data_IF_764662567046
#
_entry.id   IF_764662567046
#
_cell.length_a   1.000
_cell.length_b   1.000
_cell.length_c   1.000
_cell.angle_alpha   90.00
_cell.angle_beta   90.00
_cell.angle_gamma   90.00
#
_symmetry.space_group_name_H-M   'P 1'
#
loop_
_entity.id
_entity.type
_entity.pdbx_description
1 polymer ?
#
# COMPACT_ATOMS: atom_id res chain seq x y z
N UNK A 1 41.51 53.15 -33.75
CA UNK A 1 41.79 52.00 -34.08
C UNK A 1 41.98 51.09 -33.11
N UNK A 2 41.32 50.40 -32.17
CA UNK A 2 42.05 49.61 -31.43
C UNK A 2 40.97 49.33 -30.11
N UNK A 3 40.16 48.79 -30.42
CA UNK A 3 38.77 48.43 -29.37
C UNK A 3 38.06 46.98 -29.51
N UNK A 4 38.68 46.06 -30.72
CA UNK A 4 38.04 45.21 -31.08
C UNK A 4 38.53 43.60 -31.05
N UNK A 5 39.98 43.34 -30.02
CA UNK A 5 40.39 42.11 -29.79
C UNK A 5 40.07 41.63 -28.64
N UNK A 6 39.14 42.38 -27.65
CA UNK A 6 39.77 41.51 -26.20
C UNK A 6 37.59 41.54 -25.87
N UNK A 7 37.18 41.02 -27.26
CA UNK A 7 35.66 40.22 -27.11
C UNK A 7 35.65 39.22 -27.08
N UNK A 8 36.56 38.95 -28.35
CA UNK A 8 36.30 37.65 -28.80
C UNK A 8 36.89 36.63 -27.94
N UNK A 9 38.06 36.85 -27.33
CA UNK A 9 38.98 35.68 -26.30
C UNK A 9 38.17 35.55 -25.13
N UNK A 10 36.86 36.66 -24.65
CA UNK A 10 35.71 35.55 -23.45
C UNK A 10 35.63 35.01 -23.60
N UNK A 11 34.99 34.89 -24.79
CA UNK A 11 33.89 34.07 -25.75
C UNK A 11 34.18 32.37 -26.12
N UNK A 12 35.69 32.32 -26.05
CA UNK A 12 35.95 31.08 -26.44
C UNK A 12 36.69 30.43 -25.14
N UNK A 13 37.01 31.50 -24.19
CA UNK A 13 37.18 30.78 -22.58
C UNK A 13 35.80 30.36 -21.53
N UNK A 14 34.85 30.86 -22.48
CA UNK A 14 33.30 30.48 -21.66
C UNK A 14 32.65 29.13 -22.65
N UNK A 15 33.52 28.77 -23.60
CA UNK A 15 32.83 27.54 -24.74
C UNK A 15 33.60 25.95 -24.24
N UNK A 16 34.62 26.11 -23.64
CA UNK A 16 35.14 25.18 -23.07
C UNK A 16 35.33 24.74 -21.72
N UNK A 17 34.43 25.44 -21.26
CA UNK A 17 34.11 24.95 -19.66
C UNK A 17 32.70 24.28 -19.30
N UNK A 18 32.04 24.43 -20.39
CA UNK A 18 30.52 23.44 -20.48
C UNK A 18 30.18 22.16 -21.13
N UNK A 19 31.02 21.36 -20.40
CA UNK A 19 31.37 19.68 -21.38
C UNK A 19 32.20 18.86 -19.97
N UNK A 20 31.46 19.63 -18.50
CA UNK A 20 31.35 18.10 -17.57
C UNK A 20 30.21 17.35 -17.53
N UNK A 21 29.82 16.37 -18.54
CA UNK A 21 28.67 16.11 -18.43
C UNK A 21 28.64 15.58 -16.78
N UNK A 22 27.72 16.03 -16.38
CA UNK A 22 26.88 15.33 -14.61
C UNK A 22 26.06 14.00 -15.54
N UNK A 23 27.04 12.66 -15.22
CA UNK A 23 26.54 11.95 -16.06
C UNK A 23 26.14 11.30 -14.07
N UNK A 24 24.45 11.79 -13.99
CA UNK A 24 23.51 11.18 -12.91
C UNK A 24 23.43 9.83 -13.19
N UNK A 25 24.75 8.68 -12.74
CA UNK A 25 24.04 7.38 -12.43
C UNK A 25 22.69 7.51 -11.77
N UNK A 26 21.60 7.28 -12.40
CA UNK A 26 20.47 6.63 -11.64
C UNK A 26 20.69 5.26 -11.10
N UNK A 27 20.70 5.30 -10.01
CA UNK A 27 20.64 4.22 -8.82
C UNK A 27 19.25 3.54 -8.95
N UNK A 28 18.90 2.69 -10.01
CA UNK A 28 17.57 2.04 -9.63
C UNK A 28 17.58 1.03 -8.89
N UNK A 29 16.97 2.12 -7.30
CA UNK A 29 16.78 0.80 -6.42
C UNK A 29 15.88 0.03 -6.39
N UNK A 30 16.23 -0.95 -6.66
CA UNK A 30 14.82 -2.05 -6.81
C UNK A 30 14.33 -2.74 -5.73
N UNK A 31 13.42 -1.94 -5.02
CA UNK A 31 12.87 -2.59 -3.71
C UNK A 31 12.69 -4.47 -4.22
N UNK A 32 13.42 -4.82 -3.64
CA UNK A 32 13.33 -6.49 -3.00
C UNK A 32 11.72 -6.30 -2.44
N UNK A 33 10.94 -6.94 -3.19
CA UNK A 33 9.61 -7.19 -2.27
C UNK A 33 10.67 -8.41 -1.62
N UNK A 34 10.07 -8.13 0.05
CA UNK A 34 10.05 -9.39 1.08
C UNK A 34 9.03 -10.86 0.59
N UNK A 35 9.45 -11.84 1.35
CA UNK A 35 8.43 -12.81 0.69
C UNK A 35 7.62 -12.75 1.38
N UNK A 36 6.49 -13.12 0.60
CA UNK A 36 5.31 -13.20 2.17
C UNK A 36 5.36 -14.20 3.33
N UNK A 37 4.55 -13.73 4.09
CA UNK A 37 5.20 -14.57 5.68
C UNK A 37 3.49 -15.40 5.77
N UNK A 38 3.47 -16.37 6.31
CA UNK A 38 2.29 -17.28 6.53
C UNK A 38 1.53 -16.69 7.79
N UNK A 39 0.30 -16.92 7.26
CA UNK A 39 -0.35 -15.71 8.90
C UNK A 39 -0.40 -16.57 9.56
N UNK A 40 0.10 -18.22 9.80
CA UNK A 40 0.29 -19.07 11.02
C UNK A 40 1.73 -18.72 11.46
N UNK A 41 2.30 -17.78 11.06
CA UNK A 41 3.65 -17.40 11.38
C UNK A 41 3.29 -15.82 12.80
N UNK A 42 1.85 -15.82 12.63
CA UNK A 42 1.37 -14.80 14.21
C UNK A 42 0.83 -15.59 14.93
N UNK A 43 1.01 -16.87 14.89
CA UNK A 43 -0.19 -17.77 15.70
C UNK A 43 0.14 -18.29 17.00
N UNK A 44 -0.22 -18.26 18.36
CA UNK A 44 0.35 -18.65 19.74
C UNK A 44 0.83 -20.00 19.62
N UNK A 45 1.23 -20.44 20.57
CA UNK A 45 1.73 -21.94 20.75
C UNK A 45 0.71 -23.14 20.58
N UNK A 46 -0.51 -22.62 20.77
CA UNK A 46 -1.94 -23.62 20.30
C UNK A 46 -2.18 -23.71 19.07
N UNK A 47 -1.66 -22.46 18.07
CA UNK A 47 -2.12 -22.19 16.91
C UNK A 47 -3.16 -21.31 17.01
N UNK A 48 -3.20 -20.41 17.84
CA UNK A 48 -4.76 -19.46 18.06
C UNK A 48 -3.76 -17.93 17.66
N UNK A 49 -4.69 -17.25 16.19
CA UNK A 49 -4.40 -15.94 15.86
C UNK A 49 -5.18 -14.49 17.07
N UNK A 50 -4.67 -14.06 17.82
CA UNK A 50 -5.47 -12.52 18.37
C UNK A 50 -5.57 -11.86 16.99
N UNK A 51 -6.47 -11.90 16.19
CA UNK A 51 -7.30 -11.28 14.73
C UNK A 51 -7.59 -9.57 15.22
N UNK A 52 -7.84 -9.79 16.26
CA UNK A 52 -7.58 -7.92 17.00
C UNK A 52 -6.87 -7.29 17.28
N UNK A 53 -5.58 -8.10 17.47
CA UNK A 53 -4.02 -7.25 17.24
C UNK A 53 -3.15 -7.52 15.93
N UNK A 54 -3.84 -8.48 14.57
CA UNK A 54 -3.31 -8.33 13.86
C UNK A 54 -2.97 -6.71 12.72
N UNK A 55 -2.03 -6.35 12.79
CA UNK A 55 -1.79 -5.15 11.87
C UNK A 55 -1.98 -5.19 10.24
N UNK A 56 -2.22 -4.04 9.79
CA UNK A 56 -2.18 -4.07 8.26
C UNK A 56 -0.76 -4.29 7.77
N UNK A 57 0.30 -4.47 8.14
CA UNK A 57 1.40 -4.90 7.78
C UNK A 57 1.49 -6.29 7.68
N UNK A 58 0.83 -6.70 8.65
CA UNK A 58 0.79 -8.53 8.80
C UNK A 58 -0.16 -8.52 7.46
N UNK A 59 -1.52 -8.58 7.45
CA UNK A 59 -2.05 -8.33 6.26
C UNK A 59 -1.93 -7.95 4.30
N UNK A 60 -1.01 -7.23 4.53
CA UNK A 60 -0.61 -6.63 3.14
C UNK A 60 0.80 -7.48 2.67
N UNK A 61 1.41 -8.31 3.92
CA UNK A 61 2.87 -9.20 3.10
C UNK A 61 2.61 -10.29 3.84
N UNK A 62 1.21 -11.26 4.03
CA UNK A 62 0.86 -12.49 3.70
C UNK A 62 0.85 -13.09 2.21
N UNK A 63 0.55 -14.38 2.21
CA UNK A 63 -0.31 -15.07 0.98
C UNK A 63 -1.65 -14.65 0.68
N UNK A 64 -1.93 -14.44 -0.35
CA UNK A 64 -3.32 -14.14 -1.14
C UNK A 64 -4.19 -15.37 -0.15
N UNK A 65 -3.47 -16.38 -0.24
CA UNK A 65 -4.93 -17.33 0.55
C UNK A 65 -5.14 -17.11 1.65
N UNK A 66 -3.96 -16.41 2.34
CA UNK A 66 -4.62 -15.77 3.74
C UNK A 66 -5.12 -15.05 4.25
N UNK A 67 -4.85 -13.49 3.13
CA UNK A 67 -5.39 -12.91 2.88
C UNK A 67 -6.96 -12.74 2.89
N UNK A 68 -6.97 -13.87 1.79
CA UNK A 68 -8.76 -14.36 1.59
C UNK A 68 -9.43 -14.99 2.93
N UNK A 69 -8.73 -16.03 3.04
CA UNK A 69 -9.20 -16.71 4.71
C UNK A 69 -9.67 -15.41 6.03
N UNK A 70 -8.39 -14.74 6.08
CA UNK A 70 -8.73 -13.28 7.20
C UNK A 70 -9.98 -12.13 6.89
N UNK A 71 -9.42 -12.07 5.41
CA UNK A 71 -10.58 -11.28 5.49
C UNK A 71 -12.21 -11.55 5.35
N UNK A 72 -11.98 -12.83 5.14
CA UNK A 72 -13.54 -13.74 5.04
C UNK A 72 -14.29 -13.58 6.56
N UNK A 73 -12.78 -14.00 7.39
CA UNK A 73 -13.35 -14.26 8.63
C UNK A 73 -13.65 -12.90 9.36
N UNK A 74 -13.26 -11.84 9.11
CA UNK A 74 -13.58 -10.31 9.35
C UNK A 74 -15.11 -10.10 8.63
N UNK A 75 -14.88 -10.60 7.68
CA UNK A 75 -16.70 -10.36 6.97
C UNK A 75 -17.51 -11.47 7.93
N UNK A 76 -17.52 -12.47 8.13
CA UNK A 76 -18.48 -13.35 8.74
C UNK A 76 -18.66 -12.80 10.23
N UNK A 77 -17.76 -12.12 10.59
CA UNK A 77 -18.03 -11.91 12.17
C UNK A 77 -18.84 -10.29 12.59
N UNK A 78 -17.96 -9.27 11.49
CA UNK A 78 -19.19 -8.35 11.02
C UNK A 78 -20.38 -8.52 10.77
N UNK A 79 -21.06 -9.52 9.89
CA UNK A 79 -22.18 -9.73 9.18
C UNK A 79 -22.87 -10.08 10.45
N UNK A 80 -22.06 -11.39 11.37
CA UNK A 80 -22.59 -11.86 12.50
C UNK A 80 -23.24 -11.04 13.81
N UNK A 81 -22.40 -10.30 13.73
CA UNK A 81 -23.02 -9.06 14.53
C UNK A 81 -23.62 -8.33 14.57
N UNK A 82 -24.15 -8.10 13.03
CA UNK A 82 -25.40 -7.20 12.56
C UNK A 82 -26.51 -8.08 12.14
N UNK A 83 -26.62 -9.30 12.51
CA UNK A 83 -27.40 -10.43 11.84
C UNK A 83 -28.06 -10.29 10.68
N UNK A 84 -27.26 -10.27 9.55
CA UNK A 84 -26.94 -10.36 8.26
C UNK A 84 -27.30 -11.98 8.00
N UNK A 85 -28.41 -11.75 6.91
CA UNK A 85 -27.94 -13.45 6.29
C UNK A 85 -27.87 -13.24 4.99
N UNK A 86 -27.63 -11.96 4.22
CA UNK A 86 -27.37 -11.85 2.78
C UNK A 86 -25.83 -11.42 2.64
N UNK A 87 -25.39 -12.09 2.06
CA UNK A 87 -23.94 -11.89 1.87
C UNK A 87 -23.64 -11.11 0.26
N UNK A 88 -22.85 -10.29 0.19
CA UNK A 88 -22.75 -9.86 -1.27
C UNK A 88 -20.94 -10.29 -1.17
N UNK A 89 -21.10 -10.92 -2.47
CA UNK A 89 -19.59 -11.56 -2.68
C UNK A 89 -18.99 -10.49 -3.51
N UNK A 90 -19.39 -9.63 -4.23
CA UNK A 90 -18.92 -9.09 -5.15
C UNK A 90 -18.53 -7.75 -4.26
N UNK A 91 -19.49 -7.27 -3.79
CA UNK A 91 -19.13 -5.77 -2.69
C UNK A 91 -17.77 -6.14 -2.07
N UNK A 92 -17.93 -7.69 -0.95
CA UNK A 92 -16.96 -8.31 -0.18
C UNK A 92 -15.91 -8.16 -0.90
N UNK A 93 -15.48 -8.61 -2.15
CA UNK A 93 -14.26 -8.44 -2.52
C UNK A 93 -13.92 -6.94 -3.26
N UNK A 94 -14.79 -6.29 -3.90
CA UNK A 94 -14.38 -4.37 -3.28
C UNK A 94 -13.53 -4.38 -2.30
N UNK A 95 -14.52 -4.30 -1.03
CA UNK A 95 -13.97 -3.92 0.17
C UNK A 95 -12.65 -4.62 0.57
N UNK A 96 -12.07 -5.92 -0.07
CA UNK A 96 -11.56 -6.15 0.51
C UNK A 96 -9.83 -6.07 0.20
N UNK A 97 -10.34 -5.72 -1.39
CA UNK A 97 -8.75 -5.04 -2.09
C UNK A 97 -9.00 -3.49 -1.78
N UNK A 98 -9.69 -2.60 -1.46
CA UNK A 98 -9.58 -1.47 -0.43
C UNK A 98 -9.21 -1.47 0.96
N UNK A 99 -9.43 -2.53 1.61
CA UNK A 99 -8.48 -2.47 2.84
C UNK A 99 -7.11 -3.08 2.73
N UNK A 100 -6.54 -4.05 1.82
CA UNK A 100 -5.59 -4.06 1.37
C UNK A 100 -4.56 -3.02 0.80
N UNK A 101 -5.52 -2.87 -0.16
CA UNK A 101 -4.75 -1.50 -0.43
C UNK A 101 -4.15 -0.40 0.75
N UNK A 102 -5.48 0.13 1.56
CA UNK A 102 -5.29 1.65 2.34
C UNK A 102 -4.15 0.00 3.45
N UNK A 103 -3.82 -0.63 4.21
CA UNK A 103 -2.93 -1.70 4.56
C UNK A 103 -1.51 -1.38 4.41
N UNK A 104 -1.69 -1.30 2.73
CA UNK A 104 0.36 -1.06 2.48
C UNK A 104 0.51 0.02 2.41
N UNK A 105 -0.17 1.21 2.67
CA UNK A 105 -0.09 2.29 2.80
C UNK A 105 0.39 2.36 4.43
N UNK A 106 -0.28 2.26 4.94
CA UNK A 106 -0.64 2.39 6.84
C UNK A 106 -0.34 0.88 7.63
N UNK A 107 0.91 0.26 7.29
CA UNK A 107 1.41 -1.01 8.03
C UNK A 107 1.17 -0.67 9.24
N UNK A 108 1.80 0.07 10.19
CA UNK A 108 0.93 0.12 11.70
C UNK A 108 0.21 0.24 12.17
N UNK A 109 -1.65 0.50 10.87
CA UNK A 109 -2.66 0.13 11.43
C UNK A 109 -2.86 -0.98 11.87
N UNK A 110 -3.99 -1.13 12.66
CA UNK A 110 -4.63 -2.45 12.60
C UNK A 110 -5.86 -2.93 11.70
N UNK A 111 -6.02 -4.20 11.51
CA UNK A 111 -6.78 -4.08 10.63
C UNK A 111 -7.92 -4.03 10.47
N UNK A 112 -8.81 -4.34 11.85
CA UNK A 112 -10.01 -4.12 12.01
C UNK A 112 -10.47 -2.29 12.29
N UNK A 113 -9.31 -1.49 12.32
CA UNK A 113 -9.62 -0.38 12.48
C UNK A 113 -9.36 -0.20 10.68
N UNK A 114 -8.63 -0.13 9.95
CA UNK A 114 -9.07 -0.38 8.36
C UNK A 114 -9.98 -0.73 7.56
N UNK A 115 -10.78 -2.19 8.33
CA UNK A 115 -12.33 -1.91 7.59
C UNK A 115 -13.08 -1.37 8.19
N UNK A 116 -13.17 -0.93 9.53
CA UNK A 116 -14.03 -0.08 9.75
C UNK A 116 -14.35 1.57 8.74
N UNK A 117 -13.13 2.01 8.92
CA UNK A 117 -13.15 2.93 8.03
C UNK A 117 -13.57 2.75 6.55
N UNK A 118 -13.38 1.77 5.57
CA UNK A 118 -13.84 1.16 4.45
C UNK A 118 -15.25 1.08 4.68
N UNK A 119 -15.37 0.19 5.64
CA UNK A 119 -17.35 0.74 5.21
C UNK A 119 -17.78 1.44 5.92
N UNK A 120 -17.27 2.51 6.59
CA UNK A 120 -17.59 3.90 6.89
C UNK A 120 -17.94 4.79 5.61
N UNK A 121 -16.59 4.81 5.14
CA UNK A 121 -16.88 5.28 3.23
C UNK A 121 -18.07 4.49 2.59
N UNK A 122 -17.82 3.67 2.18
CA UNK A 122 -18.86 3.17 1.87
C UNK A 122 -20.51 3.20 1.77
N UNK A 123 -20.53 3.35 2.85
CA UNK A 123 -21.76 4.01 3.23
C UNK A 123 -22.08 5.59 2.82
N UNK A 124 -21.28 5.87 3.53
CA UNK A 124 -21.08 7.91 3.09
C UNK A 124 -21.60 8.11 1.65
N UNK A 125 -20.68 7.08 0.58
CA UNK A 125 -21.15 6.82 -0.85
C UNK A 125 -22.59 6.32 -0.86
N UNK A 126 -23.11 5.46 -0.04
CA UNK A 126 -24.70 5.03 -0.66
C UNK A 126 -24.13 3.67 -1.35
N UNK A 127 -23.02 3.14 -1.63
CA UNK A 127 -22.31 1.84 -2.03
C UNK A 127 -22.41 0.94 -1.44
N UNK A 128 -23.12 0.78 0.02
CA UNK A 128 -23.49 -0.71 0.81
C UNK A 128 -25.30 -0.38 0.98
N UNK A 129 -25.93 -1.65 -0.07
CA UNK A 129 -27.06 -2.19 -0.03
C UNK A 129 -27.64 -2.39 1.33
N UNK A 130 -28.36 -1.80 2.07
CA UNK A 130 -28.79 -2.35 2.96
C UNK A 130 -30.33 -3.42 2.46
N UNK A 131 -30.36 -4.49 2.63
CA UNK A 131 -31.18 -5.39 2.62
C UNK A 131 -31.44 -5.87 3.79
#
# INVERSE_FOLDING_TARGET
>A
MKRETKSAKKDELMRKTMLLGFSIAMATISAAKADPVPLSAYADANGFIDVQALTCGQLANTYQEDANALTSWYSGWYNGLAHKHYADFKKGREVEHQVIEYCKAHPEQKIIHAIGLMLKEDRAEGMMMEK
#
